data_IF_868326999798
#
_entry.id   IF_868326999798
#
_cell.length_a   1.000
_cell.length_b   1.000
_cell.length_c   1.000
_cell.angle_alpha   90.00
_cell.angle_beta   90.00
_cell.angle_gamma   90.00
#
_symmetry.space_group_name_H-M   'P 1'
#
loop_
_entity.id
_entity.type
_entity.pdbx_description
1 polymer ?
#
# COMPACT_ATOMS: atom_id res chain seq x y z
N UNK A 1 -1.22 59.09 -17.71
CA UNK A 1 -2.44 58.70 -17.13
C UNK A 1 -2.08 57.72 -16.70
N UNK A 2 -1.93 57.13 -15.11
CA UNK A 2 -1.91 55.65 -14.10
C UNK A 2 -3.17 55.31 -14.30
N UNK A 3 -4.05 54.23 -14.70
CA UNK A 3 -5.10 53.52 -14.13
C UNK A 3 -4.85 53.09 -12.76
N UNK A 4 -6.13 53.23 -11.83
CA UNK A 4 -5.66 53.39 -10.43
C UNK A 4 -5.81 51.86 -9.99
N UNK A 5 -5.05 51.33 -9.20
CA UNK A 5 -4.57 50.09 -8.69
C UNK A 5 -5.61 49.33 -7.37
N UNK A 6 -6.49 50.72 -7.40
CA UNK A 6 -7.50 50.25 -6.41
C UNK A 6 -8.61 49.53 -6.69
N UNK A 7 -9.58 49.00 -7.68
CA UNK A 7 -9.74 47.91 -8.03
C UNK A 7 -10.03 46.80 -8.08
N UNK A 8 -8.28 46.43 -8.57
CA UNK A 8 -8.12 45.46 -8.81
C UNK A 8 -7.52 44.50 -6.59
N UNK A 9 -7.15 45.46 -6.20
CA UNK A 9 -7.11 45.19 -4.43
C UNK A 9 -8.27 44.76 -4.09
N UNK A 10 -9.35 45.69 -4.29
CA UNK A 10 -10.91 45.37 -4.00
C UNK A 10 -11.17 44.06 -4.32
N UNK A 11 -11.09 43.42 -5.79
CA UNK A 11 -11.19 42.04 -6.26
C UNK A 11 -10.60 41.32 -5.74
N UNK A 12 -9.32 41.43 -5.36
CA UNK A 12 -8.30 40.52 -4.97
C UNK A 12 -8.65 39.97 -3.16
N UNK A 13 -9.08 41.42 -2.49
CA UNK A 13 -9.59 41.02 -1.30
C UNK A 13 -10.64 40.08 -1.04
N UNK A 14 -11.78 40.87 -1.50
CA UNK A 14 -13.05 40.39 -1.54
C UNK A 14 -13.04 38.58 -2.10
N UNK A 15 -12.78 38.30 -2.97
CA UNK A 15 -12.00 36.59 -3.57
C UNK A 15 -11.71 36.12 -2.35
N UNK A 16 -10.66 36.77 -1.65
CA UNK A 16 -9.36 35.71 -0.52
C UNK A 16 -10.66 35.83 0.64
N UNK A 17 -11.31 36.85 0.62
CA UNK A 17 -12.65 36.66 1.71
C UNK A 17 -13.70 36.07 1.57
N UNK A 18 -14.27 35.25 0.51
CA UNK A 18 -15.02 34.42 0.09
C UNK A 18 -14.36 33.75 -0.03
N UNK A 19 -13.05 32.50 -0.59
CA UNK A 19 -12.55 31.70 0.08
C UNK A 19 -12.29 31.27 1.30
N UNK A 20 -12.06 32.58 1.88
CA UNK A 20 -11.95 32.16 3.84
C UNK A 20 -13.33 31.72 4.36
N UNK A 21 -14.06 32.34 3.96
CA UNK A 21 -15.57 32.00 4.63
C UNK A 21 -15.82 30.78 3.80
N UNK A 22 -15.72 30.54 2.85
CA UNK A 22 -16.49 29.16 2.41
C UNK A 22 -15.57 27.66 3.20
N UNK A 23 -14.10 28.18 3.52
CA UNK A 23 -13.31 27.17 3.84
C UNK A 23 -13.86 27.00 5.52
N UNK A 24 -14.24 28.25 5.71
CA UNK A 24 -14.83 27.83 7.51
C UNK A 24 -15.89 27.31 7.49
N UNK A 25 -17.01 27.70 6.53
CA UNK A 25 -17.76 26.98 6.70
C UNK A 25 -18.38 25.72 5.58
N UNK A 26 -17.10 25.08 5.15
CA UNK A 26 -16.85 23.51 5.14
C UNK A 26 -16.29 23.16 6.66
N UNK A 27 -15.19 23.53 7.04
CA UNK A 27 -14.84 23.54 8.25
C UNK A 27 -16.04 22.86 9.20
N UNK A 28 -16.43 24.26 9.39
CA UNK A 28 -17.66 24.44 10.48
C UNK A 28 -19.13 22.75 9.93
N UNK A 29 -19.26 22.73 9.04
CA UNK A 29 -20.15 21.94 8.80
C UNK A 29 -19.48 20.46 9.02
N UNK A 30 -17.98 19.79 8.78
CA UNK A 30 -17.84 19.23 9.00
C UNK A 30 -17.34 18.74 10.35
N UNK A 31 -17.19 19.65 11.46
CA UNK A 31 -17.04 19.99 12.85
C UNK A 31 -18.00 19.27 13.45
N UNK A 32 -19.25 20.12 12.70
CA UNK A 32 -20.57 20.22 13.68
C UNK A 32 -21.29 19.05 13.32
N UNK A 33 -21.34 18.32 11.72
CA UNK A 33 -21.81 17.33 11.68
C UNK A 33 -22.41 16.24 12.83
N UNK A 34 -23.38 16.16 12.84
CA UNK A 34 -23.60 14.14 13.86
C UNK A 34 -22.99 13.32 13.24
N UNK A 35 -21.54 12.54 13.78
CA UNK A 35 -21.15 11.60 13.50
C UNK A 35 -21.91 10.35 14.03
N UNK A 36 -21.82 9.24 12.95
CA UNK A 36 -22.36 8.19 12.82
C UNK A 36 -22.01 7.29 14.12
N UNK A 37 -22.53 7.39 15.18
CA UNK A 37 -21.57 5.92 16.47
C UNK A 37 -21.49 4.51 15.83
N UNK A 38 -22.72 4.17 14.83
CA UNK A 38 -22.50 3.07 14.61
C UNK A 38 -23.28 1.99 15.63
N UNK A 39 -23.52 1.01 14.89
CA UNK A 39 -24.29 0.15 16.23
C UNK A 39 -23.49 -0.71 16.56
N UNK A 40 -23.42 -0.40 18.21
CA UNK A 40 -22.06 -1.27 19.10
C UNK A 40 -23.09 -2.34 19.07
N UNK A 41 -22.26 -3.80 18.61
CA UNK A 41 -23.01 -4.71 19.37
C UNK A 41 -23.19 -5.53 20.94
N UNK A 42 -23.72 -5.80 21.67
CA UNK A 42 -23.95 -6.13 23.22
C UNK A 42 -22.10 -6.66 23.49
N UNK A 43 -21.78 -6.11 24.48
CA UNK A 43 -20.17 -6.34 24.78
C UNK A 43 -20.51 -8.31 25.07
N UNK A 44 -19.65 -9.19 23.98
CA UNK A 44 -19.62 -10.45 24.26
C UNK A 44 -18.18 -10.82 25.34
N UNK A 45 -18.01 -11.81 25.44
CA UNK A 45 -16.86 -12.39 26.17
C UNK A 45 -15.53 -11.49 26.13
N UNK A 46 -15.06 -10.95 26.92
CA UNK A 46 -13.99 -10.07 27.01
C UNK A 46 -13.19 -10.84 26.64
N UNK A 47 -12.70 -11.75 26.69
CA UNK A 47 -11.30 -12.73 26.17
C UNK A 47 -12.04 -12.70 24.32
N UNK A 48 -12.81 -13.65 23.78
CA UNK A 48 -13.60 -13.42 22.96
C UNK A 48 -13.12 -12.31 21.94
N UNK A 49 -13.28 -11.06 22.54
CA UNK A 49 -13.24 -9.80 22.25
C UNK A 49 -11.89 -9.52 21.64
N UNK A 50 -10.85 -10.00 23.43
CA UNK A 50 -9.13 -9.28 22.38
C UNK A 50 -9.07 -10.54 21.44
N UNK A 51 -9.47 -11.01 21.56
CA UNK A 51 -9.18 -12.49 20.56
C UNK A 51 -9.24 -12.31 19.01
N UNK A 52 -10.37 -11.46 19.01
CA UNK A 52 -10.98 -11.32 17.84
C UNK A 52 -9.84 -9.84 17.40
N UNK A 53 -9.87 -9.06 18.17
CA UNK A 53 -8.98 -7.71 17.82
C UNK A 53 -7.63 -8.24 18.03
N UNK A 54 -6.94 -9.26 18.47
CA UNK A 54 -5.52 -9.22 18.12
C UNK A 54 -5.41 -9.60 16.53
N UNK A 55 -6.77 -10.94 15.93
CA UNK A 55 -6.72 -11.20 14.91
C UNK A 55 -6.82 -10.19 13.97
N UNK A 56 -8.12 -9.15 13.78
CA UNK A 56 -8.24 -7.40 13.16
C UNK A 56 -6.55 -6.78 13.53
N UNK A 57 -5.69 -7.05 14.33
CA UNK A 57 -5.06 -5.86 14.33
C UNK A 57 -2.86 -6.66 13.46
N UNK A 58 -3.50 -7.75 13.76
CA UNK A 58 -2.81 -8.88 12.50
C UNK A 58 -3.15 -8.40 11.32
N UNK A 59 -4.38 -8.50 11.17
CA UNK A 59 -4.98 -8.27 9.32
C UNK A 59 -4.82 -7.06 9.04
N UNK A 60 -5.19 -6.22 9.79
CA UNK A 60 -4.81 -4.46 9.20
C UNK A 60 -3.38 -4.36 9.22
N UNK A 61 -1.80 -5.11 9.69
CA UNK A 61 -1.22 -4.68 9.96
C UNK A 61 -0.47 -3.94 10.97
N UNK A 62 -1.14 -2.91 11.86
CA UNK A 62 -1.13 -2.12 12.75
C UNK A 62 -0.02 -2.27 13.48
N UNK A 63 0.68 -3.42 13.78
CA UNK A 63 2.17 -3.52 14.24
C UNK A 63 3.20 -2.94 13.57
N UNK A 64 2.92 -2.94 12.55
CA UNK A 64 3.83 -2.52 11.00
C UNK A 64 4.21 -1.01 11.27
N UNK A 65 3.39 -0.30 11.48
CA UNK A 65 2.91 0.84 11.51
C UNK A 65 3.33 1.52 12.68
N UNK A 66 2.85 0.82 13.70
CA UNK A 66 3.10 1.73 15.23
C UNK A 66 4.28 0.94 15.87
N UNK A 67 5.12 0.71 15.21
CA UNK A 67 6.31 0.00 16.19
C UNK A 67 7.41 0.72 15.39
N UNK A 68 8.72 0.92 16.18
CA UNK A 68 10.12 1.31 15.19
C UNK A 68 10.81 0.32 15.13
N UNK A 69 12.24 0.01 14.57
CA UNK A 69 12.79 -1.05 14.25
C UNK A 69 13.42 -1.47 16.04
N UNK A 70 13.42 -2.30 16.48
CA UNK A 70 13.88 -2.70 17.77
C UNK A 70 13.19 -1.78 18.87
N UNK A 71 12.10 -1.17 19.01
CA UNK A 71 11.28 -0.11 19.83
C UNK A 71 9.97 -1.49 20.35
N UNK A 72 9.31 -0.83 21.12
CA UNK A 72 8.15 -1.37 22.05
C UNK A 72 7.34 -1.32 20.88
N UNK A 73 6.35 -2.75 21.32
CA UNK A 73 5.58 -3.18 19.92
C UNK A 73 4.16 -2.12 20.04
N UNK A 74 3.76 -1.58 19.23
CA UNK A 74 2.58 -0.58 19.29
C UNK A 74 2.70 0.60 19.79
N UNK A 75 4.09 1.03 20.52
CA UNK A 75 4.10 2.47 20.56
C UNK A 75 4.85 3.83 19.87
N UNK A 76 4.52 3.03 18.84
CA UNK A 76 4.40 4.45 17.37
C UNK A 76 6.01 4.76 17.60
N UNK A 77 6.38 6.20 16.67
CA UNK A 77 7.50 6.78 16.27
C UNK A 77 7.89 5.82 14.89
N UNK A 78 7.54 5.58 14.33
CA UNK A 78 7.83 5.03 12.95
C UNK A 78 7.72 6.24 12.06
N UNK A 79 8.38 6.54 11.25
CA UNK A 79 8.72 7.91 10.19
C UNK A 79 8.52 7.10 8.88
N UNK A 80 7.52 8.23 8.33
CA UNK A 80 6.67 7.17 7.16
C UNK A 80 7.18 8.93 6.41
N UNK A 81 7.96 8.51 5.29
CA UNK A 81 8.15 9.42 4.00
C UNK A 81 7.09 9.55 3.32
N UNK A 82 6.97 10.58 2.58
CA UNK A 82 5.73 10.87 1.43
C UNK A 82 6.36 12.43 0.56
N UNK A 83 6.03 11.91 -0.31
CA UNK A 83 5.71 13.48 -1.15
C UNK A 83 5.31 14.46 -0.86
N UNK A 84 4.94 14.85 0.64
CA UNK A 84 4.07 15.49 1.50
C UNK A 84 5.31 16.05 2.46
N UNK A 85 5.90 15.46 2.78
CA UNK A 85 6.72 15.19 3.79
C UNK A 85 7.04 14.21 4.86
N UNK A 86 7.54 14.04 5.97
CA UNK A 86 7.37 12.79 6.74
C UNK A 86 6.54 12.64 7.68
N UNK A 87 5.36 11.86 8.21
CA UNK A 87 4.34 11.30 8.73
C UNK A 87 5.13 10.78 10.32
N UNK A 88 4.97 10.91 11.04
CA UNK A 88 4.86 9.76 12.01
C UNK A 88 4.04 9.02 12.89
N UNK A 89 3.90 7.73 13.10
CA UNK A 89 3.23 7.21 13.50
C UNK A 89 2.87 7.22 15.13
N UNK A 90 1.35 6.91 15.65
CA UNK A 90 1.25 7.48 17.16
C UNK A 90 2.01 6.23 18.36
N UNK A 91 1.84 6.50 19.36
CA UNK A 91 1.86 5.18 20.36
C UNK A 91 0.08 5.00 20.39
N UNK A 92 -0.04 3.75 20.48
CA UNK A 92 -1.34 3.08 20.51
C UNK A 92 -1.11 1.41 21.54
N UNK A 93 -0.64 2.13 22.42
CA UNK A 93 -0.65 1.40 23.50
C UNK A 93 -1.29 1.91 24.61
N UNK A 94 -2.16 1.57 25.74
CA UNK A 94 -2.81 1.62 27.09
C UNK A 94 -2.28 2.47 27.67
N UNK A 95 -1.09 3.45 27.45
CA UNK A 95 -0.56 4.68 27.73
C UNK A 95 -1.29 5.81 28.05
N UNK A 96 -1.77 6.38 29.59
CA UNK A 96 -2.32 7.10 29.06
C UNK A 96 -2.31 8.52 29.07
N UNK A 97 -0.63 8.89 29.21
CA UNK A 97 0.09 10.33 28.89
C UNK A 97 0.28 10.33 27.68
N UNK A 98 0.61 9.20 26.96
CA UNK A 98 1.33 9.09 25.14
C UNK A 98 0.33 8.35 24.57
N UNK A 99 -0.08 7.23 24.86
CA UNK A 99 -0.83 6.38 24.12
C UNK A 99 -2.85 6.62 24.38
N UNK A 100 -3.24 5.30 23.77
CA UNK A 100 -5.03 6.13 23.69
C UNK A 100 -5.30 5.18 25.30
N UNK A 101 -4.77 5.09 26.08
CA UNK A 101 -5.23 4.30 27.95
C UNK A 101 -6.72 5.66 28.03
N UNK A 102 -6.31 6.46 27.40
CA UNK A 102 -7.52 7.54 28.38
C UNK A 102 -8.92 8.07 26.87
N UNK A 103 -8.72 7.23 26.12
CA UNK A 103 -9.80 7.21 24.69
C UNK A 103 -10.95 5.79 25.01
N UNK A 104 -12.72 6.15 24.51
CA UNK A 104 -13.25 5.60 24.83
C UNK A 104 -13.63 5.12 23.38
N UNK A 105 -14.17 3.94 23.54
CA UNK A 105 -14.55 2.84 22.03
C UNK A 105 -15.23 4.06 21.37
N UNK A 106 -15.43 5.19 21.73
CA UNK A 106 -16.17 6.12 20.86
C UNK A 106 -15.76 6.63 19.90
N UNK A 107 -14.21 7.11 20.83
CA UNK A 107 -13.49 7.83 20.23
C UNK A 107 -12.58 6.77 18.85
N UNK A 108 -12.15 5.65 19.66
CA UNK A 108 -11.97 4.80 18.77
C UNK A 108 -12.08 4.49 17.48
N UNK A 109 -13.53 4.42 17.45
CA UNK A 109 -14.60 4.25 16.05
C UNK A 109 -14.66 5.39 15.58
N UNK A 110 -14.91 6.35 15.92
CA UNK A 110 -14.45 7.57 15.14
C UNK A 110 -12.96 8.27 14.33
N UNK A 111 -12.11 7.17 14.96
CA UNK A 111 -10.97 7.46 14.56
C UNK A 111 -10.82 6.62 13.25
N UNK A 112 -11.52 5.55 13.31
CA UNK A 112 -11.10 4.53 12.01
C UNK A 112 -12.02 4.98 11.30
N UNK A 113 -13.48 5.14 11.99
CA UNK A 113 -14.96 5.31 10.98
C UNK A 113 -14.83 6.54 10.39
N UNK A 114 -14.34 7.47 11.25
CA UNK A 114 -14.60 8.98 10.38
C UNK A 114 -13.33 9.61 10.22
N UNK A 115 -11.76 9.44 10.91
CA UNK A 115 -10.75 9.99 10.57
C UNK A 115 -10.49 11.16 11.43
N UNK A 116 -11.23 10.96 12.56
CA UNK A 116 -11.07 12.09 13.31
C UNK A 116 -10.58 11.63 14.83
N UNK A 117 -9.62 12.44 15.09
CA UNK A 117 -9.08 11.77 16.99
C UNK A 117 -10.06 12.12 18.24
N UNK A 118 -9.55 12.20 19.32
CA UNK A 118 -10.12 12.21 19.81
C UNK A 118 -10.44 13.65 20.36
N UNK A 119 -9.71 14.64 20.15
CA UNK A 119 -9.81 15.90 19.92
C UNK A 119 -10.24 16.65 19.24
N UNK A 120 -11.45 15.67 18.19
CA UNK A 120 -11.76 16.15 16.95
C UNK A 120 -11.27 16.47 15.72
N UNK A 121 -9.49 16.73 15.77
CA UNK A 121 -8.77 16.98 14.51
C UNK A 121 -8.96 16.15 13.52
N UNK A 122 -9.42 16.39 12.40
CA UNK A 122 -8.84 15.47 11.26
C UNK A 122 -7.73 14.99 10.91
N UNK A 123 -7.79 13.38 11.00
CA UNK A 123 -6.28 12.53 10.73
C UNK A 123 -5.87 12.95 9.23
N UNK A 124 -4.73 12.69 9.58
CA UNK A 124 -3.97 12.18 7.95
C UNK A 124 -4.36 10.94 7.07
N UNK A 125 -4.61 11.26 6.43
CA UNK A 125 -4.90 9.78 4.97
C UNK A 125 -4.17 9.00 5.23
N UNK A 126 -2.90 8.97 5.85
CA UNK A 126 -1.68 7.73 5.90
C UNK A 126 -2.23 7.18 7.07
N UNK A 127 -2.96 7.06 7.73
CA UNK A 127 -3.96 6.18 8.84
C UNK A 127 -5.09 6.06 7.77
N UNK A 128 -5.13 5.12 7.09
CA UNK A 128 -6.19 4.42 6.31
C UNK A 128 -7.66 4.78 6.64
N UNK A 129 -7.72 5.30 7.19
CA UNK A 129 -9.57 5.64 7.52
C UNK A 129 -10.53 5.37 6.40
N UNK A 130 -10.20 5.94 5.56
CA UNK A 130 -10.45 5.58 4.02
C UNK A 130 -10.62 4.37 3.69
N UNK A 131 -10.25 3.38 4.02
CA UNK A 131 -10.66 1.80 4.03
C UNK A 131 -11.36 1.34 5.64
N UNK A 132 -10.46 1.72 6.68
CA UNK A 132 -11.15 1.02 7.85
C UNK A 132 -12.79 1.92 7.75
N UNK A 133 -12.79 2.81 7.16
CA UNK A 133 -14.59 3.31 7.52
C UNK A 133 -15.43 2.10 7.08
N UNK A 134 -14.99 1.28 6.10
CA UNK A 134 -15.63 -0.29 5.83
C UNK A 134 -15.49 -1.00 7.32
N UNK A 135 -15.54 -0.99 8.04
CA UNK A 135 -15.09 -2.30 9.73
C UNK A 135 -16.77 -1.81 10.01
N UNK A 136 -16.81 -2.86 10.69
CA UNK A 136 -18.08 -2.91 11.67
C UNK A 136 -17.38 -2.10 12.80
N UNK A 137 -18.86 -2.00 13.58
CA UNK A 137 -18.55 -1.41 14.63
C UNK A 137 -18.01 -2.03 16.02
N UNK A 138 -18.60 -3.57 15.88
CA UNK A 138 -18.36 -4.43 16.54
C UNK A 138 -16.41 -4.59 16.78
N UNK A 139 -16.08 -5.47 14.97
CA UNK A 139 -14.87 -5.25 14.70
C UNK A 139 -13.72 -4.18 15.47
N UNK A 140 -14.23 -2.46 15.40
CA UNK A 140 -13.86 -1.72 15.89
C UNK A 140 -13.65 -1.80 17.84
N UNK A 141 -14.10 -2.35 17.96
CA UNK A 141 -14.72 -1.94 19.75
C UNK A 141 -13.75 -3.33 19.83
N UNK A 142 -13.57 -4.19 18.90
CA UNK A 142 -12.40 -5.69 19.22
C UNK A 142 -11.07 -5.27 19.15
N UNK A 143 -10.98 -4.51 18.38
CA UNK A 143 -9.66 -3.84 18.15
C UNK A 143 -9.37 -2.93 18.91
N UNK A 144 -10.20 -2.33 19.57
CA UNK A 144 -10.18 -1.28 20.66
C UNK A 144 -9.71 -2.50 22.25
N UNK A 145 -10.19 -3.33 22.22
CA UNK A 145 -10.00 -4.46 23.44
C UNK A 145 -8.90 -4.64 23.88
N UNK A 146 -8.39 -5.14 22.44
CA UNK A 146 -6.88 -5.67 22.31
C UNK A 146 -5.54 -5.11 22.10
N UNK A 147 -6.34 -3.49 21.99
CA UNK A 147 -4.82 -2.55 22.16
C UNK A 147 -4.64 -2.49 23.51
N UNK A 148 -6.12 -2.21 24.13
CA UNK A 148 -6.44 -1.56 25.69
C UNK A 148 -5.68 -3.10 26.68
N UNK A 149 -5.42 -4.25 25.67
CA UNK A 149 -5.08 -5.72 27.09
C UNK A 149 -3.42 -5.24 26.54
N UNK A 150 -2.82 -4.55 26.04
CA UNK A 150 -1.15 -4.55 25.70
C UNK A 150 -0.39 -3.72 27.02
N UNK A 151 0.69 -4.18 27.33
CA UNK A 151 1.84 -3.97 27.94
C UNK A 151 1.26 -1.77 28.01
N UNK A 152 1.42 -0.94 28.71
CA UNK A 152 1.56 0.57 28.48
C UNK A 152 2.87 0.62 27.88
N UNK A 153 2.94 1.29 27.29
CA UNK A 153 4.72 2.22 27.00
C UNK A 153 4.30 3.40 26.81
N UNK A 154 4.98 4.23 27.96
CA UNK A 154 5.30 5.65 27.67
C UNK A 154 6.53 6.01 26.78
N UNK A 155 5.53 6.61 25.89
CA UNK A 155 6.30 7.09 24.40
C UNK A 155 6.06 8.18 23.93
N UNK A 156 5.86 9.50 24.05
CA UNK A 156 5.59 10.82 23.78
C UNK A 156 5.56 10.29 22.12
N UNK A 157 4.26 11.18 21.43
CA UNK A 157 4.67 11.08 19.91
C UNK A 157 5.38 12.38 18.99
N UNK A 158 5.59 12.01 18.25
CA UNK A 158 6.62 13.21 17.45
C UNK A 158 5.42 13.69 16.82
N UNK A 159 5.87 15.18 16.37
CA UNK A 159 5.20 15.98 15.30
C UNK A 159 5.12 15.72 14.17
N UNK A 160 4.59 15.65 12.87
CA UNK A 160 4.70 15.86 11.43
C UNK A 160 5.44 16.16 11.15
N UNK A 161 6.79 16.16 10.31
CA UNK A 161 7.86 16.97 9.52
C UNK A 161 7.09 17.20 8.10
N UNK A 162 5.72 17.75 8.05
CA UNK A 162 4.97 17.81 6.94
C UNK A 162 5.32 19.39 6.04
N UNK A 163 5.49 19.43 4.83
CA UNK A 163 5.96 20.59 4.21
C UNK A 163 4.51 21.24 3.59
N UNK A 164 4.63 22.74 4.41
CA UNK A 164 3.65 23.96 3.82
C UNK A 164 3.18 23.34 1.94
N UNK A 165 1.92 23.42 2.22
CA UNK A 165 0.49 23.67 3.01
C UNK A 165 0.06 22.57 3.60
N UNK A 166 0.80 21.35 3.22
CA UNK A 166 0.06 19.92 4.24
C UNK A 166 0.45 19.69 5.60
N UNK A 167 0.72 21.13 6.43
CA UNK A 167 1.04 20.87 7.56
C UNK A 167 -0.12 21.77 8.50
N UNK A 168 -0.74 21.79 7.63
CA UNK A 168 -1.97 22.55 7.60
C UNK A 168 -2.95 21.95 7.93
N UNK A 169 -3.84 21.14 9.42
CA UNK A 169 -4.66 20.57 9.59
C UNK A 169 -6.28 20.79 8.88
N UNK A 170 -6.68 22.05 8.96
CA UNK A 170 -7.40 22.55 8.52
C UNK A 170 -7.99 22.42 6.81
N UNK A 171 -6.66 21.98 6.36
CA UNK A 171 -6.90 21.68 4.41
C UNK A 171 -7.40 20.97 4.47
N UNK A 172 -7.08 19.32 5.31
CA UNK A 172 -8.00 18.14 5.29
C UNK A 172 -9.67 18.18 4.95
N UNK A 173 -10.03 18.82 5.93
CA UNK A 173 -11.81 19.35 5.39
C UNK A 173 -11.99 19.47 4.04
N UNK A 174 -11.02 20.77 3.78
CA UNK A 174 -11.16 20.26 2.22
C UNK A 174 -11.35 18.92 1.34
N UNK A 175 -10.06 18.56 1.70
CA UNK A 175 -9.02 17.49 1.23
C UNK A 175 -10.73 15.66 1.31
N UNK A 176 -11.15 15.84 2.61
CA UNK A 176 -12.06 15.04 2.91
C UNK A 176 -13.43 15.35 2.53
N UNK A 177 -13.95 16.42 1.86
CA UNK A 177 -14.99 17.05 1.33
C UNK A 177 -15.46 16.29 -0.78
N UNK A 178 -13.78 16.21 -0.40
CA UNK A 178 -13.37 15.90 -2.27
C UNK A 178 -13.46 14.26 -2.36
N UNK A 179 -12.45 13.19 -1.61
CA UNK A 179 -11.92 12.27 -1.35
C UNK A 179 -12.56 11.17 -0.44
N UNK A 180 -13.27 11.78 0.56
CA UNK A 180 -14.29 10.57 1.49
C UNK A 180 -15.55 10.90 1.76
N UNK A 181 -16.27 10.01 2.03
CA UNK A 181 -17.56 9.44 2.14
C UNK A 181 -17.27 8.30 3.14
N UNK A 182 -17.48 8.73 4.61
CA UNK A 182 -18.16 7.16 5.43
C UNK A 182 -18.84 6.42 4.93
N UNK A 183 -18.90 5.06 5.09
CA UNK A 183 -19.49 4.22 5.44
C UNK A 183 -18.81 2.97 5.44
N UNK A 184 -19.96 2.14 6.11
CA UNK A 184 -19.42 0.90 6.29
C UNK A 184 -19.64 0.04 5.17
N UNK A 185 -18.84 -1.80 5.33
CA UNK A 185 -19.28 -2.37 4.45
C UNK A 185 -20.83 -2.93 4.80
N UNK A 186 -21.60 -3.49 3.85
CA UNK A 186 -22.41 -4.09 3.35
C UNK A 186 -22.29 -5.28 1.97
N UNK A 187 -22.52 -6.17 2.84
CA UNK A 187 -22.87 -7.58 2.16
C UNK A 187 -23.38 -7.85 1.01
N UNK A 188 -23.38 -8.38 -0.03
CA UNK A 188 -23.61 -8.17 -1.34
C UNK A 188 -25.18 -9.58 -1.64
N UNK A 189 -26.04 -9.42 -1.54
CA UNK A 189 -26.71 -10.42 -0.99
C UNK A 189 -26.80 -11.25 -2.22
N UNK A 190 -26.55 -10.97 -3.71
CA UNK A 190 -26.32 -11.63 -4.76
C UNK A 190 -24.93 -12.47 -4.67
N UNK A 191 -24.13 -12.44 -3.74
CA UNK A 191 -22.53 -13.26 -3.39
C UNK A 191 -22.80 -14.08 -2.30
N UNK A 192 -22.64 -14.62 -2.07
CA UNK A 192 -21.82 -15.86 -1.09
C UNK A 192 -21.23 -15.17 0.19
N UNK A 193 -21.15 -15.98 1.48
CA UNK A 193 -20.94 -15.29 2.89
C UNK A 193 -19.19 -15.36 2.39
N UNK A 194 -18.37 -16.42 1.06
CA UNK A 194 -16.75 -16.24 1.09
C UNK A 194 -16.26 -15.08 0.49
N UNK A 195 -17.43 -14.97 -0.54
CA UNK A 195 -16.92 -13.34 -1.53
C UNK A 195 -17.06 -12.56 -0.73
N UNK A 196 -18.08 -12.15 0.51
CA UNK A 196 -18.04 -11.32 1.17
C UNK A 196 -17.23 -10.68 2.15
N UNK A 197 -17.15 -11.93 3.02
CA UNK A 197 -16.26 -11.86 3.83
C UNK A 197 -14.38 -11.44 2.94
N UNK A 198 -13.91 -11.65 1.58
CA UNK A 198 -13.39 -11.37 1.48
C UNK A 198 -13.25 -10.04 0.33
N UNK A 199 -14.44 -9.65 0.10
CA UNK A 199 -14.40 -8.08 -0.44
C UNK A 199 -14.54 -7.37 1.07
N UNK A 200 -15.23 -7.73 2.50
CA UNK A 200 -14.88 -6.81 3.40
C UNK A 200 -13.29 -6.59 3.79
N UNK A 201 -12.40 -8.07 3.78
CA UNK A 201 -10.95 -7.92 4.15
C UNK A 201 -10.16 -6.88 3.24
N UNK A 202 -10.06 -7.40 1.82
CA UNK A 202 -9.66 -6.32 0.91
C UNK A 202 -10.15 -4.85 1.26
N UNK A 203 -11.37 -4.58 1.36
CA UNK A 203 -11.47 -3.48 1.27
C UNK A 203 -11.45 -1.96 2.29
N UNK A 204 -11.80 -3.34 3.09
CA UNK A 204 -11.79 -2.59 4.70
C UNK A 204 -10.70 -3.13 5.60
N UNK A 205 -10.07 -3.83 6.86
CA UNK A 205 -9.78 -4.50 7.72
C UNK A 205 -8.22 -4.29 7.12
N UNK A 206 -7.84 -5.07 6.15
CA UNK A 206 -6.70 -5.33 5.07
C UNK A 206 -6.06 -4.15 4.47
N UNK A 207 -6.95 -2.64 3.92
CA UNK A 207 -7.35 -1.99 3.43
C UNK A 207 -6.08 -2.13 2.42
N UNK A 208 -5.55 -3.25 1.54
CA UNK A 208 -5.11 -3.48 0.37
C UNK A 208 -5.46 -2.27 -0.87
N UNK A 209 -5.98 -1.14 -1.04
CA UNK A 209 -6.21 -0.32 -1.83
C UNK A 209 -5.75 0.89 -1.34
N UNK A 210 -4.84 0.75 -0.55
CA UNK A 210 -3.81 1.55 0.62
C UNK A 210 -2.51 1.58 -0.85
N UNK A 211 -2.30 0.81 -0.75
CA UNK A 211 -0.84 0.09 -1.91
C UNK A 211 -1.46 0.02 -3.19
N UNK A 212 -2.53 -0.35 -3.84
CA UNK A 212 -2.82 -1.14 -4.65
C UNK A 212 -3.67 -0.06 -5.77
N UNK A 213 -3.71 1.17 -5.59
CA UNK A 213 -4.44 2.13 -6.20
C UNK A 213 -3.74 3.25 -6.34
N UNK A 214 -4.02 3.48 -7.79
CA UNK A 214 -3.41 4.61 -8.12
C UNK A 214 -3.87 6.40 -7.31
N UNK A 215 -2.93 7.07 -7.03
CA UNK A 215 -3.10 8.30 -5.90
C UNK A 215 -2.98 9.40 -7.03
N UNK A 216 -3.97 10.61 -6.98
CA UNK A 216 -3.80 11.47 -7.47
C UNK A 216 -2.66 12.46 -6.97
N UNK A 217 -2.24 13.55 -7.81
CA UNK A 217 -0.95 14.89 -7.11
C UNK A 217 -1.66 15.52 -5.31
N UNK A 218 -2.66 15.13 -4.72
CA UNK A 218 -3.14 15.25 -3.73
C UNK A 218 -3.14 14.16 -2.60
N UNK A 219 -2.61 12.85 -3.01
CA UNK A 219 -2.38 11.70 -2.63
C UNK A 219 -3.73 10.66 -1.98
N UNK A 220 -4.77 11.27 -2.73
CA UNK A 220 -6.30 10.34 -2.79
C UNK A 220 -6.37 9.35 -3.76
N UNK A 221 -6.89 8.19 -3.10
CA UNK A 221 -6.73 7.13 -4.24
C UNK A 221 -7.61 7.32 -5.14
N UNK A 222 -7.45 7.02 -5.88
CA UNK A 222 -8.29 7.23 -7.70
C UNK A 222 -9.11 5.85 -7.90
N UNK A 223 -10.21 5.73 -7.79
CA UNK A 223 -11.24 4.33 -7.68
C UNK A 223 -10.55 3.23 -6.97
N UNK A 224 -10.75 3.40 -5.82
CA UNK A 224 -9.96 2.39 -4.37
C UNK A 224 -10.39 0.73 -4.52
N UNK A 225 -11.45 0.79 -5.37
CA UNK A 225 -12.11 -0.51 -5.04
C UNK A 225 -11.92 -1.51 -6.31
N UNK A 226 -11.40 -0.51 -7.46
CA UNK A 226 -10.82 -1.07 -8.53
C UNK A 226 -9.00 -2.14 -8.31
N UNK A 227 -8.44 -1.34 -7.80
CA UNK A 227 -7.43 -1.41 -7.22
C UNK A 227 -6.22 -1.96 -8.36
N UNK A 228 -6.34 -1.21 -9.56
CA UNK A 228 -5.55 -0.93 -10.71
C UNK A 228 -4.16 -0.91 -10.29
N UNK A 229 -3.68 -1.01 -9.03
CA UNK A 229 -2.16 -0.82 -9.05
C UNK A 229 -1.60 0.54 -9.00
N UNK A 230 -0.25 0.63 -8.91
CA UNK A 230 0.26 2.47 -8.08
C UNK A 230 1.84 2.27 -7.99
N UNK A 231 2.13 3.34 -8.37
CA UNK A 231 3.66 3.21 -7.59
C UNK A 231 3.13 4.02 -5.98
N UNK A 232 4.65 3.49 -5.45
CA UNK A 232 3.83 4.11 -3.99
C UNK A 232 5.34 5.19 -3.96
N UNK A 233 4.96 6.33 -3.88
CA UNK A 233 6.37 6.61 -4.72
C UNK A 233 7.50 7.40 -3.32
N UNK A 234 6.86 6.51 -1.97
CA UNK A 234 7.91 7.14 -1.18
C UNK A 234 8.61 5.62 -0.71
N UNK A 235 7.87 4.60 -0.90
CA UNK A 235 9.19 3.02 -1.08
C UNK A 235 9.57 3.06 -2.18
N UNK A 236 9.10 3.77 -3.33
CA UNK A 236 10.02 3.51 -4.51
C UNK A 236 9.87 2.73 -4.79
N UNK A 237 8.32 1.71 -4.80
CA UNK A 237 7.89 0.24 -5.22
C UNK A 237 6.52 0.58 -6.13
N UNK A 238 6.59 -0.85 -7.28
CA UNK A 238 5.38 -0.49 -7.80
C UNK A 238 4.36 -1.54 -7.19
N UNK A 239 2.88 -0.96 -6.86
CA UNK A 239 1.88 -2.28 -6.52
C UNK A 239 1.24 -2.38 -7.39
N UNK A 240 1.25 -3.63 -8.14
CA UNK A 240 0.99 -4.46 -9.14
C UNK A 240 -1.08 -4.53 -9.22
N UNK A 241 -1.81 -4.59 -10.25
CA UNK A 241 -2.95 -4.26 -10.10
C UNK A 241 -3.11 -5.83 -9.49
N UNK A 242 -4.74 -5.64 -8.59
CA UNK A 242 -5.07 -6.82 -8.03
C UNK A 242 -6.72 -7.32 -8.73
N UNK A 243 -6.74 -6.94 -10.10
CA UNK A 243 -7.98 -7.15 -10.99
C UNK A 243 -7.50 -8.67 -11.22
N UNK A 244 -8.99 -9.11 -11.57
CA UNK A 244 -9.03 -10.49 -12.50
C UNK A 244 -8.55 -10.55 -13.93
N UNK A 245 -7.98 -9.35 -14.32
CA UNK A 245 -7.44 -9.37 -16.04
C UNK A 245 -6.11 -9.98 -16.33
N UNK A 246 -6.15 -10.12 -17.40
CA UNK A 246 -4.43 -10.66 -17.84
C UNK A 246 -3.49 -9.53 -17.35
N UNK A 247 -3.59 -8.60 -16.94
CA UNK A 247 -2.29 -7.58 -16.46
C UNK A 247 -2.23 -7.40 -14.98
N UNK A 248 -3.42 -8.39 -14.28
CA UNK A 248 -3.44 -8.44 -13.20
C UNK A 248 -3.19 -10.13 -12.18
N UNK A 249 -4.29 -10.56 -12.18
CA UNK A 249 -4.53 -11.56 -11.41
C UNK A 249 -5.17 -12.47 -11.97
N UNK A 250 -5.46 -12.25 -13.27
CA UNK A 250 -6.67 -13.19 -14.26
C UNK A 250 -5.75 -14.22 -14.57
N UNK A 251 -4.90 -14.31 -14.84
CA UNK A 251 -3.93 -15.78 -15.49
C UNK A 251 -3.43 -16.53 -13.55
N UNK A 252 -3.72 -15.96 -12.73
CA UNK A 252 -3.44 -16.98 -11.24
C UNK A 252 -4.74 -17.89 -11.08
N UNK A 253 -4.14 -19.00 -10.48
CA UNK A 253 -5.55 -19.31 -9.79
C UNK A 253 -5.46 -18.88 -8.10
N UNK A 254 -6.72 -19.54 -7.42
CA UNK A 254 -7.09 -19.04 -6.39
C UNK A 254 -6.09 -19.89 -5.50
N UNK A 255 -5.43 -20.55 -5.76
CA UNK A 255 -4.13 -21.61 -4.94
C UNK A 255 -3.25 -20.57 -4.72
N UNK A 256 -2.45 -20.20 -6.08
CA UNK A 256 -1.19 -19.22 -6.61
C UNK A 256 -1.60 -18.04 -5.44
N UNK A 257 -2.47 -17.14 -5.59
CA UNK A 257 -2.87 -16.08 -4.75
C UNK A 257 -2.60 -16.23 -2.96
N UNK A 258 -3.73 -17.19 -2.73
CA UNK A 258 -3.57 -18.60 -1.25
C UNK A 258 -1.75 -17.90 -1.10
N UNK A 259 -1.34 -19.23 -1.49
CA UNK A 259 -0.14 -19.19 -1.26
C UNK A 259 0.91 -17.98 -1.24
N UNK A 260 0.78 -17.23 -2.12
CA UNK A 260 1.55 -16.24 -2.31
C UNK A 260 1.23 -15.19 -1.10
N UNK A 261 0.01 -15.04 -0.41
CA UNK A 261 -0.57 -14.17 0.56
C UNK A 261 -0.51 -14.84 1.94
N UNK A 262 -0.22 -16.23 2.10
CA UNK A 262 0.14 -16.84 3.26
C UNK A 262 1.54 -16.92 3.51
N UNK A 263 2.66 -17.25 2.59
CA UNK A 263 4.03 -18.17 3.20
C UNK A 263 4.25 -17.04 2.14
N UNK A 264 4.22 -16.00 1.23
CA UNK A 264 5.20 -15.08 0.65
C UNK A 264 5.81 -16.03 -0.72
N UNK A 265 5.36 -16.65 -1.11
CA UNK A 265 6.01 -17.44 -2.48
C UNK A 265 4.92 -18.17 -2.83
N UNK A 266 5.04 -18.29 -4.27
CA UNK A 266 3.91 -19.43 -5.19
C UNK A 266 4.51 -19.40 -6.58
N UNK A 267 4.43 -20.31 -7.34
CA UNK A 267 4.55 -20.81 -8.58
C UNK A 267 4.61 -19.94 -9.61
N UNK A 268 3.66 -18.90 -9.41
CA UNK A 268 3.71 -17.85 -10.26
C UNK A 268 4.10 -16.19 -9.94
N UNK A 269 4.98 -16.31 -8.28
CA UNK A 269 5.68 -15.22 -7.89
C UNK A 269 5.97 -15.08 -6.57
N UNK A 270 7.02 -14.39 -6.20
CA UNK A 270 7.37 -13.98 -4.65
C UNK A 270 7.38 -12.75 -3.99
N UNK A 271 6.93 -12.53 -2.92
CA UNK A 271 6.51 -11.30 -2.18
C UNK A 271 8.17 -10.54 -2.07
N UNK A 272 8.26 -9.51 -2.42
CA UNK A 272 9.04 -8.88 -2.17
C UNK A 272 9.07 -7.12 -1.46
N UNK A 273 9.83 -7.16 -1.11
CA UNK A 273 9.88 -5.41 -0.23
C UNK A 273 8.53 -5.26 0.22
N UNK A 274 7.63 -4.00 0.08
CA UNK A 274 6.76 -3.91 1.18
C UNK A 274 5.94 -4.79 1.33
N UNK A 275 5.50 -5.60 -0.02
CA UNK A 275 4.82 -7.00 0.23
C UNK A 275 5.42 -8.16 0.99
N UNK A 276 6.94 -8.24 1.09
CA UNK A 276 7.48 -9.39 1.65
C UNK A 276 6.94 -9.05 3.40
N UNK A 277 7.42 -7.46 4.14
CA UNK A 277 6.98 -7.41 5.08
C UNK A 277 5.64 -7.46 5.25
N UNK A 278 4.18 -7.48 4.37
CA UNK A 278 2.73 -7.69 4.81
C UNK A 278 2.73 -8.83 4.74
N UNK A 279 2.95 -9.49 3.83
CA UNK A 279 3.26 -10.73 4.26
C UNK A 279 3.42 -11.64 5.72
N UNK A 280 4.90 -11.31 6.00
CA UNK A 280 5.75 -11.50 7.10
C UNK A 280 4.94 -11.13 8.28
N UNK A 281 4.17 -9.81 8.46
CA UNK A 281 3.84 -9.54 9.59
C UNK A 281 2.89 -9.48 9.88
N UNK A 282 1.61 -9.80 8.93
CA UNK A 282 0.07 -9.39 8.87
C UNK A 282 -0.72 -10.68 7.80
N UNK A 283 -0.52 -10.88 6.76
CA UNK A 283 -1.19 -12.09 6.05
C UNK A 283 -1.04 -13.35 6.30
N UNK A 284 0.65 -14.05 7.36
CA UNK A 284 0.81 -15.48 6.89
C UNK A 284 -0.17 -15.77 8.40
N UNK A 285 -0.62 -15.15 9.07
CA UNK A 285 -1.11 -14.81 10.37
C UNK A 285 -2.80 -15.24 10.48
N UNK A 286 -3.74 -14.74 9.17
CA UNK A 286 -4.95 -15.23 8.61
C UNK A 286 -5.37 -16.21 9.31
N UNK A 287 -6.24 -17.03 8.92
CA UNK A 287 -6.82 -17.82 8.58
C UNK A 287 -7.01 -18.51 7.29
N UNK A 288 -6.69 -19.72 6.98
CA UNK A 288 -6.77 -20.30 5.86
C UNK A 288 -7.94 -19.87 4.78
N UNK A 289 -9.27 -19.80 5.72
CA UNK A 289 -10.70 -19.28 5.23
C UNK A 289 -10.81 -18.37 4.91
N UNK A 290 -10.05 -17.41 5.32
CA UNK A 290 -9.85 -15.43 4.95
C UNK A 290 -8.46 -15.45 4.50
N UNK A 291 -7.77 -16.46 4.38
CA UNK A 291 -6.94 -15.93 2.88
C UNK A 291 -7.52 -16.63 1.21
N UNK A 292 -8.49 -17.63 1.58
CA UNK A 292 -8.66 -18.43 0.46
C UNK A 292 -10.46 -17.39 -0.05
N UNK A 293 -11.02 -16.51 1.15
CA UNK A 293 -12.04 -15.54 1.06
C UNK A 293 -11.55 -14.25 -0.10
N UNK A 294 -10.30 -14.21 0.65
CA UNK A 294 -9.48 -13.06 -0.20
C UNK A 294 -9.17 -13.22 -1.61
N UNK A 295 -8.64 -14.69 -2.16
CA UNK A 295 -8.25 -14.55 -2.95
C UNK A 295 -9.52 -14.75 -4.11
N UNK A 296 -10.32 -15.53 -3.59
CA UNK A 296 -11.90 -15.45 -4.24
C UNK A 296 -12.37 -14.39 -4.75
N UNK A 297 -12.61 -13.31 -3.58
CA UNK A 297 -12.71 -11.64 -4.21
C UNK A 297 -12.02 -11.23 -5.03
N UNK A 298 -10.47 -11.34 -4.96
CA UNK A 298 -9.53 -10.69 -5.98
C UNK A 298 -9.95 -11.18 -7.64
N UNK A 299 -9.84 -12.65 -7.36
CA UNK A 299 -10.33 -12.76 -8.68
C UNK A 299 -11.95 -12.75 -9.42
N UNK A 300 -12.85 -11.96 -8.75
CA UNK A 300 -13.80 -11.27 -9.34
C UNK A 300 -13.76 -9.64 -10.01
N UNK A 301 -12.33 -9.34 -9.53
CA UNK A 301 -12.43 -8.02 -9.57
C UNK A 301 -12.38 -7.85 -11.41
N UNK A 302 -13.37 -6.94 -12.15
CA UNK A 302 -12.78 -6.84 -13.18
C UNK A 302 -11.77 -5.96 -13.73
N UNK A 303 -11.54 -6.72 -14.97
CA UNK A 303 -10.32 -5.54 -16.01
C UNK A 303 -10.50 -4.26 -15.80
N UNK A 304 -10.18 -3.53 -15.60
CA UNK A 304 -10.02 -1.99 -15.91
C UNK A 304 -10.49 -1.79 -17.49
N UNK A 305 -11.94 -0.67 -17.32
CA UNK A 305 -11.92 -0.64 -18.81
C UNK A 305 -11.62 0.35 -19.31
N UNK A 306 -10.59 1.26 -19.29
CA UNK A 306 -9.42 1.70 -19.95
C UNK A 306 -8.15 1.13 -19.65
N UNK A 307 -7.99 0.18 -20.39
CA UNK A 307 -6.17 -0.17 -20.71
C UNK A 307 -5.32 1.15 -20.67
N UNK A 308 -5.04 1.93 -19.20
CA UNK A 308 -4.17 2.98 -19.76
C UNK A 308 -2.78 2.46 -19.70
N UNK A 309 -2.62 2.36 -21.18
CA UNK A 309 -1.11 2.26 -22.10
C UNK A 309 -0.54 3.48 -21.90
N UNK A 310 -0.09 3.78 -21.07
CA UNK A 310 0.98 4.59 -20.72
C UNK A 310 2.39 3.72 -19.79
N UNK A 311 2.86 2.55 -20.47
CA UNK A 311 4.20 1.93 -20.14
C UNK A 311 4.96 3.17 -20.36
N UNK A 312 5.59 3.08 -18.75
CA UNK A 312 7.00 4.14 -18.35
C UNK A 312 8.00 4.23 -18.76
N UNK A 313 8.10 2.74 -19.61
CA UNK A 313 9.81 2.02 -19.85
C UNK A 313 10.17 2.93 -20.97
N UNK A 314 11.42 2.92 -21.09
CA UNK A 314 12.59 3.56 -21.87
C UNK A 314 11.71 3.83 -23.88
N UNK A 315 11.81 4.51 -24.24
CA UNK A 315 11.71 4.24 -25.73
C UNK A 315 12.85 3.13 -26.76
N UNK A 316 11.85 2.83 -27.26
CA UNK A 316 12.71 1.29 -28.71
C UNK A 316 13.80 2.34 -29.02
N UNK A 317 15.13 1.52 -28.47
CA UNK A 317 16.23 1.82 -28.64
C UNK A 317 16.08 1.46 -30.87
N UNK A 318 16.77 2.25 -31.59
CA UNK A 318 17.21 2.29 -32.60
C UNK A 318 17.61 0.40 -33.07
N UNK A 319 17.26 -0.09 -34.40
CA UNK A 319 17.75 -1.40 -34.19
C UNK A 319 18.65 -1.97 -33.72
N UNK A 320 20.17 -1.54 -34.49
CA UNK A 320 20.91 -2.17 -34.47
C UNK A 320 21.30 -1.82 -32.74
N UNK A 321 21.28 -0.95 -32.06
CA UNK A 321 21.37 -0.75 -30.67
C UNK A 321 20.35 -1.65 -29.54
N UNK A 322 19.13 -1.99 -30.45
CA UNK A 322 18.28 -2.55 -29.42
C UNK A 322 18.97 -3.95 -29.54
N UNK A 323 19.97 -4.37 -30.73
CA UNK A 323 20.39 -5.62 -30.76
C UNK A 323 21.67 -5.59 -30.44
N UNK A 324 22.29 -4.93 -29.85
CA UNK A 324 23.50 -4.68 -29.25
C UNK A 324 22.91 -4.99 -27.70
N UNK A 325 22.12 -4.01 -26.78
CA UNK A 325 21.75 -4.32 -25.37
C UNK A 325 21.34 -5.77 -25.41
N UNK A 326 20.42 -6.51 -26.28
CA UNK A 326 19.72 -7.95 -26.07
C UNK A 326 21.12 -8.73 -26.02
N UNK A 327 22.14 -8.78 -26.95
CA UNK A 327 23.27 -9.22 -26.78
C UNK A 327 23.93 -9.42 -25.65
N UNK A 328 24.14 -8.28 -25.38
CA UNK A 328 24.77 -7.62 -24.05
C UNK A 328 24.10 -8.53 -22.77
N UNK A 329 22.62 -7.79 -22.46
CA UNK A 329 22.08 -8.61 -21.16
C UNK A 329 21.69 -10.19 -21.51
N UNK A 330 21.73 -10.76 -22.46
CA UNK A 330 22.25 -12.10 -23.27
C UNK A 330 23.05 -12.89 -22.34
N UNK A 331 24.53 -12.35 -22.59
CA UNK A 331 25.25 -12.59 -21.74
C UNK A 331 25.45 -12.41 -20.33
N UNK A 332 25.31 -11.29 -19.78
CA UNK A 332 24.90 -10.93 -18.21
C UNK A 332 24.32 -12.03 -17.54
N UNK A 333 22.66 -12.27 -18.42
CA UNK A 333 22.21 -13.59 -17.84
C UNK A 333 22.42 -14.63 -17.74
N UNK A 334 23.06 -15.17 -18.48
CA UNK A 334 24.17 -15.94 -18.87
C UNK A 334 24.88 -16.07 -17.47
N UNK A 335 25.85 -15.55 -17.38
CA UNK A 335 26.83 -15.38 -16.32
C UNK A 335 26.27 -15.46 -15.03
N UNK A 336 25.21 -14.68 -14.95
CA UNK A 336 25.04 -14.30 -13.43
C UNK A 336 23.10 -14.55 -12.80
N UNK A 337 22.49 -14.60 -13.61
CA UNK A 337 20.96 -15.13 -13.20
C UNK A 337 20.49 -16.69 -14.03
N UNK A 338 21.13 -17.48 -14.39
CA UNK A 338 20.73 -18.63 -15.36
C UNK A 338 20.49 -19.75 -14.35
N UNK A 339 21.78 -19.72 -12.92
CA UNK A 339 21.64 -20.55 -12.29
C UNK A 339 20.18 -20.98 -11.55
N UNK A 340 19.88 -19.82 -11.04
CA UNK A 340 18.60 -19.68 -10.34
C UNK A 340 17.06 -19.59 -11.43
N UNK A 341 16.90 -18.61 -12.47
CA UNK A 341 16.15 -18.66 -12.97
C UNK A 341 15.75 -19.33 -14.36
N UNK A 342 16.58 -20.36 -14.77
CA UNK A 342 17.13 -21.25 -15.77
C UNK A 342 17.15 -20.43 -17.22
N UNK A 343 17.57 -21.33 -18.06
CA UNK A 343 18.15 -20.77 -19.32
C UNK A 343 17.00 -20.25 -20.66
N UNK A 344 15.39 -20.87 -19.69
CA UNK A 344 14.40 -20.30 -20.65
C UNK A 344 13.58 -18.83 -19.77
N UNK A 345 14.02 -18.44 -18.67
CA UNK A 345 13.85 -17.77 -17.56
C UNK A 345 12.45 -18.47 -16.66
N UNK A 346 12.46 -20.12 -16.84
CA UNK A 346 11.33 -20.86 -15.94
C UNK A 346 11.49 -20.93 -15.06
N UNK A 347 12.47 -20.55 -13.68
CA UNK A 347 12.13 -20.65 -12.47
C UNK A 347 12.55 -21.94 -11.93
N UNK A 348 12.46 -21.81 -10.54
CA UNK A 348 12.48 -23.12 -10.39
C UNK A 348 10.93 -23.27 -9.08
N UNK A 349 9.90 -23.64 -9.23
CA UNK A 349 9.17 -22.90 -8.23
C UNK A 349 9.22 -23.75 -6.69
N UNK A 350 8.87 -23.64 -5.89
CA UNK A 350 8.56 -21.80 -5.38
C UNK A 350 9.87 -20.82 -4.87
N UNK A 351 10.64 -21.44 -5.31
CA UNK A 351 11.98 -20.75 -4.42
C UNK A 351 12.30 -19.72 -5.89
N UNK A 352 12.87 -20.03 -6.87
CA UNK A 352 12.85 -18.97 -8.02
C UNK A 352 11.45 -19.36 -9.13
N UNK A 353 10.78 -17.82 -8.98
CA UNK A 353 9.95 -17.50 -9.61
C UNK A 353 10.30 -17.27 -11.38
N UNK A 354 8.92 -17.96 -11.93
CA UNK A 354 9.34 -17.83 -13.54
C UNK A 354 9.76 -16.15 -13.86
N UNK A 355 10.73 -16.26 -14.56
CA UNK A 355 10.66 -14.66 -15.06
C UNK A 355 10.05 -14.76 -16.76
N UNK A 356 9.71 -16.19 -17.45
CA UNK A 356 8.81 -16.28 -18.52
C UNK A 356 7.36 -15.88 -18.59
N UNK A 357 7.02 -15.00 -18.86
CA UNK A 357 5.62 -14.98 -18.76
C UNK A 357 5.13 -14.72 -17.71
N UNK A 358 6.11 -14.00 -16.76
CA UNK A 358 5.62 -13.12 -15.58
C UNK A 358 5.35 -12.03 -16.04
N UNK A 359 3.72 -11.35 -15.68
CA UNK A 359 3.32 -9.88 -15.48
C UNK A 359 4.10 -8.87 -14.65
N UNK A 360 4.30 -9.69 -13.25
CA UNK A 360 4.81 -8.97 -12.01
C UNK A 360 6.20 -8.19 -12.41
N UNK A 361 7.21 -9.08 -13.54
CA UNK A 361 8.07 -8.22 -14.32
C UNK A 361 7.90 -7.72 -14.96
N UNK A 362 6.74 -7.90 -16.10
CA UNK A 362 6.83 -7.51 -17.44
C UNK A 362 5.72 -6.19 -17.21
N UNK A 363 5.24 -5.98 -16.26
CA UNK A 363 4.49 -4.70 -16.17
C UNK A 363 4.49 -3.66 -17.07
N UNK A 364 3.67 -2.65 -16.44
CA UNK A 364 3.98 -0.72 -17.42
C UNK A 364 5.08 -0.26 -16.65
N UNK A 365 5.56 -0.82 -15.67
CA UNK A 365 7.11 -0.43 -15.38
C UNK A 365 8.19 -1.23 -14.68
N UNK A 366 9.51 -0.61 -15.09
CA UNK A 366 10.69 -1.90 -14.30
C UNK A 366 11.01 -1.58 -13.10
N UNK A 367 10.29 -0.48 -12.35
CA UNK A 367 10.82 0.04 -11.34
C UNK A 367 11.24 -0.84 -10.43
N UNK A 368 10.28 -2.51 -9.86
CA UNK A 368 10.08 -3.45 -9.44
C UNK A 368 11.67 -4.38 -9.87
N UNK A 369 11.52 -4.54 -10.85
CA UNK A 369 12.85 -5.12 -11.37
C UNK A 369 13.94 -4.92 -11.44
N UNK A 370 13.93 -3.57 -11.49
CA UNK A 370 15.42 -2.76 -11.34
C UNK A 370 15.62 -2.76 -9.94
N UNK A 371 14.77 -2.31 -8.94
CA UNK A 371 15.25 -2.95 -7.64
C UNK A 371 15.25 -3.98 -6.93
N UNK A 372 15.10 -5.22 -7.72
CA UNK A 372 15.16 -6.46 -7.47
C UNK A 372 16.65 -6.81 -7.79
N UNK A 373 17.29 -6.27 -9.16
CA UNK A 373 18.73 -6.32 -9.48
C UNK A 373 19.57 -5.88 -8.73
N UNK A 374 19.26 -4.56 -7.98
CA UNK A 374 20.25 -3.25 -7.70
C UNK A 374 20.30 -4.36 -6.16
N UNK A 375 19.24 -4.64 -5.33
CA UNK A 375 19.04 -4.90 -3.98
C UNK A 375 19.17 -5.97 -3.70
N UNK A 376 18.90 -6.93 -4.61
CA UNK A 376 18.01 -8.18 -4.05
C UNK A 376 16.87 -8.17 -3.07
N UNK A 377 16.77 -9.59 -2.45
CA UNK A 377 16.13 -9.32 -1.44
C UNK A 377 15.62 -11.24 -1.42
N UNK A 378 14.83 -11.06 0.21
CA UNK A 378 13.81 -12.00 0.33
C UNK A 378 12.73 -12.06 0.18
N UNK A 379 11.96 -13.14 0.51
CA UNK A 379 10.56 -13.29 0.31
C UNK A 379 10.54 -13.42 2.50
N UNK A 380 9.23 -13.35 3.31
CA UNK A 380 9.37 -13.54 4.32
C UNK A 380 9.78 -14.75 4.88
N UNK A 381 10.34 -14.97 5.38
CA UNK A 381 10.59 -15.97 6.58
C UNK A 381 8.69 -16.39 7.43
N UNK A 382 7.73 -17.87 6.96
CA UNK A 382 7.07 -17.68 7.43
C UNK A 382 6.93 -19.10 7.65
N UNK A 383 5.83 -19.89 8.51
CA UNK A 383 5.74 -21.38 8.97
C UNK A 383 5.81 -22.46 7.51
N UNK A 384 5.65 -21.35 6.52
CA UNK A 384 5.05 -22.37 5.09
C UNK A 384 6.26 -22.24 3.89
N UNK A 385 7.28 -21.24 4.69
CA UNK A 385 8.00 -20.86 4.06
C UNK A 385 9.73 -20.47 4.90
N UNK A 386 9.92 -21.11 5.88
CA UNK A 386 10.55 -20.74 6.95
C UNK A 386 12.34 -20.37 6.43
N UNK A 387 12.92 -21.15 5.39
CA UNK A 387 14.07 -20.82 4.74
C UNK A 387 13.80 -20.37 3.63
N UNK A 388 13.57 -19.21 3.80
CA UNK A 388 13.53 -18.22 2.05
C UNK A 388 14.28 -18.22 0.89
N UNK A 389 14.59 -18.64 -0.19
CA UNK A 389 15.46 -18.33 -1.05
C UNK A 389 15.37 -17.29 -1.18
N UNK A 390 16.68 -15.97 -1.30
CA UNK A 390 16.93 -14.75 -1.88
C UNK A 390 17.47 -14.83 -3.38
N UNK A 391 16.80 -13.38 -3.98
CA UNK A 391 18.24 -13.05 -4.79
C UNK A 391 19.46 -12.12 -4.10
N UNK A 392 20.09 -12.15 -5.07
CA UNK A 392 21.83 -11.56 -4.40
C UNK A 392 21.32 -9.92 -4.82
N UNK A 393 22.20 -9.11 -4.30
CA UNK A 393 22.33 -7.90 -4.70
C UNK A 393 23.55 -7.99 -6.09
N UNK A 394 22.69 -7.27 -6.72
CA UNK A 394 23.92 -6.95 -8.14
C UNK A 394 24.32 -5.72 -8.60
N UNK A 395 23.59 -4.93 -7.16
CA UNK A 395 23.77 -2.98 -7.82
C UNK A 395 25.52 -2.94 -7.49
N UNK A 396 25.87 -3.49 -6.70
CA UNK A 396 27.97 -3.24 -6.73
C UNK A 396 28.51 -4.39 -8.17
N UNK A 397 27.76 -4.91 -8.25
CA UNK A 397 28.57 -5.57 -9.52
C UNK A 397 28.59 -5.18 -10.86
N UNK A 398 27.05 -4.50 -11.02
CA UNK A 398 26.95 -3.87 -12.31
C UNK A 398 26.72 -2.59 -12.49
N UNK A 399 27.00 -2.01 -13.66
CA UNK A 399 27.16 -0.37 -13.83
C UNK A 399 25.25 -0.34 -14.28
N UNK A 400 25.21 0.37 -14.62
CA UNK A 400 23.48 1.26 -15.14
C UNK A 400 23.02 0.72 -16.32
N UNK A 401 24.36 0.41 -17.05
CA UNK A 401 24.39 0.13 -18.32
C UNK A 401 23.82 -1.03 -18.60
N UNK A 402 24.91 -1.75 -17.95
CA UNK A 402 24.55 -3.34 -17.74
C UNK A 402 22.90 -4.22 -17.19
N UNK A 403 23.04 -3.46 -15.79
CA UNK A 403 21.38 -3.57 -15.72
C UNK A 403 20.35 -3.52 -16.45
N UNK A 404 20.39 -2.67 -17.36
CA UNK A 404 19.83 -1.83 -18.04
C UNK A 404 19.61 -3.24 -19.12
N UNK A 405 20.45 -3.70 -19.16
CA UNK A 405 20.89 -4.45 -20.57
C UNK A 405 20.08 -5.59 -20.23
N UNK A 406 20.40 -6.32 -19.27
CA UNK A 406 19.84 -7.89 -18.44
C UNK A 406 18.20 -7.54 -18.35
N UNK A 407 17.76 -6.40 -17.68
CA UNK A 407 16.77 -5.92 -17.80
C UNK A 407 15.75 -6.05 -18.90
N UNK A 408 15.81 -4.75 -19.98
CA UNK A 408 15.61 -5.05 -21.39
C UNK A 408 15.71 -6.60 -22.12
N UNK A 409 16.54 -7.76 -21.98
CA UNK A 409 16.69 -9.10 -21.81
C UNK A 409 15.61 -9.87 -21.29
N UNK A 410 15.35 -9.56 -20.37
CA UNK A 410 14.73 -10.44 -19.40
C UNK A 410 12.99 -10.25 -20.22
N UNK A 411 12.59 -8.48 -19.98
CA UNK A 411 11.97 -8.28 -20.69
C UNK A 411 11.28 -8.17 -22.22
N UNK A 412 12.03 -8.56 -22.94
CA UNK A 412 11.84 -9.10 -24.16
C UNK A 412 12.34 -10.84 -24.87
N UNK A 413 12.17 -11.17 -23.79
CA UNK A 413 12.29 -12.69 -23.98
C UNK A 413 11.22 -13.64 -23.75
N UNK A 414 11.51 -14.84 -24.25
CA UNK A 414 10.45 -15.98 -23.43
C UNK A 414 8.77 -15.28 -24.06
N UNK A 415 8.57 -14.81 -24.88
CA UNK A 415 7.58 -14.19 -25.42
C UNK A 415 7.42 -12.86 -23.84
N UNK A 416 7.89 -12.43 -23.37
CA UNK A 416 7.64 -11.10 -22.50
C UNK A 416 7.31 -9.64 -23.35
N UNK A 417 6.55 -9.23 -23.12
CA UNK A 417 6.27 -7.78 -23.80
C UNK A 417 6.65 -6.72 -22.57
N UNK A 418 7.53 -6.75 -22.20
CA UNK A 418 7.83 -5.70 -21.31
C UNK A 418 8.42 -3.99 -21.32
N UNK A 419 8.92 -3.86 -22.28
CA UNK A 419 9.16 -3.06 -22.82
C UNK A 419 11.12 -2.94 -22.70
N UNK A 420 11.37 -1.48 -22.43
CA UNK A 420 13.10 -1.55 -22.24
C UNK A 420 12.98 -0.87 -21.11
N UNK A 421 14.31 -1.03 -20.67
CA UNK A 421 15.22 0.02 -19.71
C UNK A 421 16.34 0.63 -19.86
N UNK A 422 16.42 2.02 -19.11
CA UNK A 422 17.45 2.51 -19.83
C UNK A 422 18.31 2.86 -18.39
N UNK A 423 19.75 3.34 -19.09
CA UNK A 423 20.59 3.46 -17.26
C UNK A 423 20.04 4.37 -16.82
N UNK A 424 19.55 5.10 -17.41
CA UNK A 424 18.85 6.82 -16.22
C UNK A 424 18.09 6.51 -15.57
N UNK A 425 17.20 5.26 -15.72
CA UNK A 425 15.92 4.64 -14.80
C UNK A 425 16.93 3.98 -14.06
N UNK A 426 17.64 3.38 -14.44
CA UNK A 426 18.23 2.41 -12.89
C UNK A 426 19.13 3.43 -12.21
N UNK A 427 19.93 4.64 -13.03
CA UNK A 427 20.41 5.28 -12.20
C UNK A 427 19.80 6.12 -10.95
N UNK A 428 18.30 6.48 -11.53
CA UNK A 428 17.46 7.38 -10.59
C UNK A 428 16.80 6.82 -9.46
N UNK A 429 17.14 4.96 -9.20
CA UNK A 429 16.32 3.93 -8.72
C UNK A 429 17.99 3.65 -7.46
N UNK A 430 18.65 3.76 -7.97
CA UNK A 430 20.20 3.20 -7.57
C UNK A 430 20.23 4.49 -5.91
N UNK A 431 20.09 5.16 -6.58
CA UNK A 431 20.11 6.64 -5.65
C UNK A 431 18.75 6.22 -4.44
N UNK A 432 17.88 5.63 -4.63
CA UNK A 432 16.86 5.67 -3.18
C UNK A 432 17.43 5.07 -2.25
N UNK A 433 17.60 5.71 -0.75
CA UNK A 433 17.17 4.42 0.11
C UNK A 433 17.67 3.29 0.29
N UNK A 434 17.44 2.16 0.51
CA UNK A 434 16.81 1.01 1.61
C UNK A 434 16.66 1.36 3.08
N UNK A 435 15.48 1.31 2.83
CA UNK A 435 14.87 1.20 4.60
C UNK A 435 15.19 -0.05 5.68
#
# INVERSE_FOLDING_TARGET
MRRPCTTGLKWLLLSTAGTLVGLAGVVAWQSLASEDPGVASAVGDPQAQRLKGQYLAQAGNCMACHTVRGGAGYAGGRAIASPFGTLYTSNITPDKATGIGNWSRDDFWRALHHGRGRDGRFLYPAFPYTSYTRMSRDDSDALFAYLQSLPPVNQPNRDHALRFPYNQRMLLALWRALYFKPGSFTPDPARDAQWNRGAYLVQGAGHCSACHSARNALGASLAPLALEGGVIPALAWYAPPLHGGEKGLGSWSEADIAALLKTGVSPRGTALGPMSEIVGRSLQYLTDSDISAISVYLKTLPAPSSESSAGSGAPRPEPAEAKRILKQGQKLYGSLCVDCHGGKGQGSAPDYPPLAGNHAIAGPQPLNAIRTVLNGGFPPSTTGNPYPFGMPPFGPQLSDSEVAAVLSYVLNSWGNQGGWVSASEVNRYRSVPLD
#
